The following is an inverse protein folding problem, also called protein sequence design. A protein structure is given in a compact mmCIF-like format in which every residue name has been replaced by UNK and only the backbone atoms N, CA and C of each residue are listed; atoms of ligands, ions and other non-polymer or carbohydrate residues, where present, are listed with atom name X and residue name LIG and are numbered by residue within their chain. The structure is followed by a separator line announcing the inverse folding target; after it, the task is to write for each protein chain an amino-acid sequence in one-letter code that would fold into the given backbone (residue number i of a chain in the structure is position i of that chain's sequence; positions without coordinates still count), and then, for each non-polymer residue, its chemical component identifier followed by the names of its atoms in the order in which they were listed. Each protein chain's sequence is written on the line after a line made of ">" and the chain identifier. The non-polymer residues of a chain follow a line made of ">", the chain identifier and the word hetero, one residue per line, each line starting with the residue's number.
data_IF_625842045189
#
_entry.id   IF_625842045189
#
_cell.length_a   1.000
_cell.length_b   1.000
_cell.length_c   1.000
_cell.angle_alpha   90.00
_cell.angle_beta   90.00
_cell.angle_gamma   90.00
#
_symmetry.space_group_name_H-M   'P 1'
#
loop_
_entity.id
_entity.type
_entity.pdbx_description
1 polymer ?
#
# COMPACT_ATOMS: atom_id res chain seq x y z
N UNK A 1 -9.01 -16.83 23.80
CA UNK A 1 -8.93 -15.56 22.61
C UNK A 1 -7.30 -14.81 23.51
N UNK A 2 -6.62 -15.39 23.94
CA UNK A 2 -5.18 -14.47 24.73
C UNK A 2 -4.29 -14.88 23.91
N UNK A 3 -4.11 -15.36 23.08
CA UNK A 3 -3.17 -15.52 21.74
C UNK A 3 -2.47 -14.22 21.43
N UNK A 4 -4.07 -13.56 20.41
CA UNK A 4 -3.70 -12.65 19.81
C UNK A 4 -3.32 -11.12 20.35
N UNK A 5 -3.89 -11.33 21.88
CA UNK A 5 -3.62 -9.99 22.58
C UNK A 5 -1.80 -9.80 23.00
N UNK A 6 -1.53 -11.26 23.09
CA UNK A 6 0.19 -11.44 23.66
C UNK A 6 0.66 -10.66 22.44
N UNK A 7 0.08 -11.45 21.80
CA UNK A 7 1.33 -11.42 20.38
C UNK A 7 1.48 -9.78 20.01
N UNK A 8 0.35 -8.92 20.13
CA UNK A 8 0.64 -7.53 19.90
C UNK A 8 1.18 -6.81 20.86
N UNK A 9 1.05 -6.99 22.06
CA UNK A 9 1.63 -6.84 23.12
C UNK A 9 3.67 -6.49 22.57
N UNK A 10 3.81 -8.23 22.55
CA UNK A 10 5.14 -8.36 22.16
C UNK A 10 5.72 -7.29 20.81
N UNK A 11 5.07 -7.20 20.09
CA UNK A 11 5.28 -6.46 18.54
C UNK A 11 5.36 -4.89 19.01
N UNK A 12 4.24 -4.25 20.06
CA UNK A 12 4.71 -2.94 20.42
C UNK A 12 6.25 -2.98 21.11
N UNK A 13 6.34 -3.72 22.35
CA UNK A 13 7.60 -3.65 22.61
C UNK A 13 8.92 -3.71 21.96
N UNK A 14 9.02 -4.83 21.11
CA UNK A 14 9.85 -4.80 19.95
C UNK A 14 10.22 -3.60 18.85
N UNK A 15 8.89 -2.63 18.70
CA UNK A 15 9.16 -1.51 17.87
C UNK A 15 9.77 -0.30 19.50
N UNK A 16 9.44 -0.35 20.44
CA UNK A 16 9.89 0.56 21.35
C UNK A 16 11.66 0.02 21.94
N UNK A 17 11.66 -0.74 21.79
CA UNK A 17 13.29 -0.97 22.14
C UNK A 17 13.96 -0.63 20.53
N UNK A 18 13.58 -0.81 19.39
CA UNK A 18 14.17 0.00 18.07
C UNK A 18 14.28 1.22 17.85
N UNK A 19 13.44 1.78 18.64
CA UNK A 19 13.27 3.25 19.00
C UNK A 19 13.91 3.83 20.02
N UNK A 20 14.46 2.84 21.05
CA UNK A 20 15.26 3.43 22.14
C UNK A 20 16.94 3.05 21.41
N UNK A 21 17.20 2.60 20.01
CA UNK A 21 18.20 2.58 19.78
C UNK A 21 18.55 3.55 18.49
N UNK A 22 17.07 3.83 17.92
CA UNK A 22 17.28 4.30 16.60
C UNK A 22 15.99 5.32 17.08
N UNK A 23 16.19 6.71 17.65
CA UNK A 23 14.65 7.50 18.15
C UNK A 23 14.17 8.59 16.80
N UNK A 24 15.12 8.53 15.76
CA UNK A 24 14.84 8.84 14.30
C UNK A 24 13.99 7.68 13.33
N UNK A 25 13.81 6.27 13.56
CA UNK A 25 13.33 5.48 12.90
C UNK A 25 12.47 5.73 12.47
N UNK A 26 11.48 6.06 11.42
CA UNK A 26 10.43 6.72 11.55
C UNK A 26 9.26 5.41 10.58
N UNK A 27 10.17 4.19 10.15
CA UNK A 27 9.35 2.51 9.91
C UNK A 27 8.65 2.28 11.44
N UNK A 28 9.80 2.41 12.97
CA UNK A 28 9.45 1.73 13.68
C UNK A 28 7.62 2.79 14.43
N UNK A 29 7.63 3.64 14.70
CA UNK A 29 7.24 5.06 14.65
C UNK A 29 6.01 4.60 14.09
N UNK A 30 6.09 4.21 12.53
CA UNK A 30 4.83 3.99 11.98
C UNK A 30 4.10 2.64 12.16
N UNK A 31 4.88 2.07 12.61
CA UNK A 31 4.42 0.19 13.03
C UNK A 31 3.77 0.59 14.43
N UNK A 32 4.23 1.34 15.32
CA UNK A 32 3.04 1.61 16.59
C UNK A 32 2.34 2.26 16.52
N UNK A 33 2.15 3.14 15.56
CA UNK A 33 0.51 3.64 15.11
C UNK A 33 -0.15 2.89 14.52
N UNK A 34 0.42 2.12 13.67
CA UNK A 34 -0.20 1.04 12.64
C UNK A 34 -0.80 0.04 13.99
N UNK A 35 -0.48 -0.79 15.41
CA UNK A 35 -0.21 -1.41 16.13
C UNK A 35 -1.87 -0.78 17.08
N UNK A 36 -1.36 0.54 17.74
CA UNK A 36 -1.99 1.36 18.31
C UNK A 36 -3.39 1.83 17.51
N UNK A 37 -3.69 1.36 16.48
CA UNK A 37 -4.52 1.72 15.89
C UNK A 37 -5.57 0.31 15.34
N UNK A 38 -4.53 -0.83 15.45
CA UNK A 38 -5.49 -2.00 15.32
C UNK A 38 -5.62 -2.34 16.61
N UNK A 39 -5.49 -1.70 17.59
CA UNK A 39 -6.16 -1.81 18.95
C UNK A 39 -7.39 -1.19 19.00
N UNK A 40 -7.84 -0.33 18.48
CA UNK A 40 -8.63 0.28 18.57
C UNK A 40 -9.52 -0.96 17.91
N UNK A 41 -11.21 -0.82 18.57
CA UNK A 41 -11.66 -1.82 18.37
C UNK A 41 -12.59 -1.43 17.06
N UNK A 42 -12.37 -2.78 16.11
CA UNK A 42 -13.49 -2.60 15.26
C UNK A 42 -14.40 -2.03 15.40
N UNK A 43 -15.44 -1.40 14.64
CA UNK A 43 -16.74 -1.16 14.84
C UNK A 43 -17.13 -2.62 14.03
N UNK A 44 -17.86 -2.81 15.12
CA UNK A 44 -18.62 -4.41 14.97
C UNK A 44 -19.87 -4.34 14.57
N UNK A 45 -19.71 -4.34 12.90
CA UNK A 45 -21.20 -4.51 12.48
C UNK A 45 -21.72 -5.89 12.48
N UNK A 46 -22.24 -6.46 13.45
CA UNK A 46 -22.07 -7.94 13.22
C UNK A 46 -23.87 -7.99 12.97
N UNK A 47 -24.37 -9.24 12.36
CA UNK A 47 -25.28 -8.99 11.50
C UNK A 47 -25.58 -10.81 10.69
N UNK A 48 -25.81 -11.56 11.22
CA UNK A 48 -26.38 -12.91 11.11
C UNK A 48 -27.87 -12.56 10.99
N UNK A 49 -28.27 -13.82 10.05
CA UNK A 49 -28.87 -14.25 10.25
C UNK A 49 -30.78 -13.83 10.03
N UNK A 50 -31.05 -14.41 8.64
CA UNK A 50 -32.83 -14.48 8.11
C UNK A 50 -33.64 -14.65 8.94
N UNK A 51 -35.02 -14.57 9.06
CA UNK A 51 -36.64 -13.98 9.68
C UNK A 51 -37.16 -15.34 10.84
N UNK A 52 -37.99 -14.42 11.40
CA UNK A 52 -39.31 -14.44 11.63
C UNK A 52 -40.19 -13.08 12.24
N UNK A 53 -41.32 -13.12 11.65
CA UNK A 53 -42.42 -12.01 12.52
C UNK A 53 -43.01 -10.58 12.03
N UNK A 54 -43.79 -10.20 10.83
CA UNK A 54 -44.28 -9.27 10.60
C UNK A 54 -44.96 -8.86 12.17
N UNK A 55 -45.27 -7.30 11.88
CA UNK A 55 -46.01 -6.51 12.36
C UNK A 55 -46.21 -5.27 12.33
N UNK A 56 -46.99 -4.59 11.17
CA UNK A 56 -47.39 -3.34 10.83
C UNK A 56 -47.53 -2.56 11.73
N UNK A 57 -46.96 -1.25 11.43
CA UNK A 57 -47.33 -0.22 11.07
C UNK A 57 -46.54 1.40 11.25
N UNK A 58 -46.20 1.93 10.16
CA UNK A 58 -45.99 3.24 9.64
C UNK A 58 -44.88 3.07 8.04
N UNK A 59 -45.89 3.56 7.50
CA UNK A 59 -45.20 3.24 6.04
C UNK A 59 -43.91 4.52 6.14
N UNK A 60 -42.93 4.09 6.69
CA UNK A 60 -41.80 4.61 6.07
C UNK A 60 -41.62 4.57 4.43
N UNK A 61 -41.81 5.99 4.23
CA UNK A 61 -41.42 6.11 2.65
C UNK A 61 -40.87 5.27 2.28
N UNK A 62 -40.93 4.26 1.21
CA UNK A 62 -40.29 3.55 0.60
C UNK A 62 -38.86 3.90 -0.28
N UNK A 63 -38.90 5.76 -0.97
CA UNK A 63 -38.00 5.90 -1.51
C UNK A 63 -37.82 7.42 -0.79
N UNK A 64 -36.67 7.87 -0.86
CA UNK A 64 -35.68 9.83 -0.07
C UNK A 64 -35.33 9.79 -1.77
N UNK A 65 -35.10 11.43 -1.61
CA UNK A 65 -34.29 12.03 -2.95
C UNK A 65 -32.82 12.14 -2.23
N UNK A 66 -31.98 11.74 -2.86
CA UNK A 66 -30.48 11.86 -2.77
C UNK A 66 -30.23 13.23 -2.79
N UNK A 67 -29.36 13.84 -1.74
CA UNK A 67 -28.94 15.10 -1.16
C UNK A 67 -28.04 15.76 -2.24
N UNK A 68 -27.34 14.82 -2.85
CA UNK A 68 -26.19 15.20 -3.83
C UNK A 68 -26.75 15.28 -5.43
N UNK A 69 -27.63 14.33 -5.80
CA UNK A 69 -28.01 14.67 -6.90
C UNK A 69 -29.83 14.91 -7.24
N UNK A 70 -30.03 15.10 -6.35
CA UNK A 70 -31.95 15.02 -6.25
C UNK A 70 -32.45 14.16 -6.54
N UNK A 71 -31.94 13.01 -7.23
CA UNK A 71 -32.90 11.79 -7.95
C UNK A 71 -33.42 10.86 -6.72
N UNK A 72 -34.86 10.28 -6.95
CA UNK A 72 -35.55 9.46 -6.44
C UNK A 72 -34.58 7.81 -6.23
N UNK A 73 -34.40 7.73 -5.02
CA UNK A 73 -33.28 6.30 -4.30
C UNK A 73 -34.12 5.84 -3.75
N UNK A 74 -33.86 4.58 -3.16
CA UNK A 74 -34.75 3.45 -1.68
C UNK A 74 -34.40 4.54 -0.71
N UNK A 75 -35.11 4.38 0.41
CA UNK A 75 -34.93 4.88 1.63
C UNK A 75 -33.97 3.91 2.47
N UNK A 76 -33.66 2.91 2.28
CA UNK A 76 -32.47 2.07 2.24
C UNK A 76 -31.03 2.32 1.61
N UNK A 77 -31.06 3.10 0.53
CA UNK A 77 -29.83 3.14 -0.03
C UNK A 77 -28.67 3.68 0.96
N UNK A 78 -27.51 3.10 0.85
CA UNK A 78 -26.14 3.57 1.34
C UNK A 78 -25.79 4.02 0.17
N UNK A 79 -25.75 4.31 -0.90
CA UNK A 79 -25.23 4.60 -2.00
C UNK A 79 -26.26 4.74 -3.18
N UNK A 80 -25.91 5.73 -3.43
CA UNK A 80 -26.93 6.76 -4.88
C UNK A 80 -26.65 5.58 -6.19
N UNK A 81 -27.33 5.12 -6.65
CA UNK A 81 -27.30 4.60 -7.82
C UNK A 81 -27.16 5.34 -9.40
N UNK A 82 -27.15 6.57 -8.80
CA UNK A 82 -27.07 7.75 -9.92
C UNK A 82 -26.13 8.42 -9.55
N UNK A 83 -25.75 8.72 -8.87
CA UNK A 83 -24.63 9.79 -8.46
C UNK A 83 -23.12 8.58 -8.11
N UNK A 84 -23.74 8.09 -7.53
CA UNK A 84 -22.54 7.01 -6.70
C UNK A 84 -21.80 7.66 -5.35
N UNK A 85 -22.53 8.56 -4.96
CA UNK A 85 -22.01 9.18 -3.92
C UNK A 85 -22.48 8.62 -2.10
N UNK A 86 -21.51 8.03 -1.33
CA UNK A 86 -22.25 7.37 -0.10
C UNK A 86 -23.03 8.10 0.55
N UNK A 87 -23.83 7.77 0.83
CA UNK A 87 -24.97 8.83 1.53
C UNK A 87 -25.26 8.63 3.12
N UNK A 88 -23.77 7.50 3.71
CA UNK A 88 -23.69 7.78 4.93
C UNK A 88 -22.40 8.49 5.59
N UNK A 89 -21.17 8.63 4.43
CA UNK A 89 -19.76 8.67 4.46
C UNK A 89 -19.85 10.28 4.14
N UNK A 90 -20.93 10.52 3.50
CA UNK A 90 -20.83 12.08 2.66
C UNK A 90 -20.30 11.84 1.49
N UNK A 91 -20.25 13.11 0.74
CA UNK A 91 -19.31 13.16 -0.56
C UNK A 91 -17.99 13.19 0.25
N UNK A 92 -17.74 11.84 0.54
CA UNK A 92 -15.98 11.42 0.45
C UNK A 92 -15.51 11.62 -1.08
N UNK A 93 -14.69 13.23 -0.34
CA UNK A 93 -14.03 13.87 -1.54
C UNK A 93 -12.98 13.00 -2.41
N UNK A 94 -13.26 12.48 -3.44
CA UNK A 94 -12.21 11.69 -3.75
C UNK A 94 -10.87 12.66 -3.94
N UNK A 95 -10.04 12.12 -2.79
CA UNK A 95 -8.88 12.15 -2.97
C UNK A 95 -9.05 11.09 -4.47
N UNK A 96 -8.96 12.29 -5.51
CA UNK A 96 -8.18 11.57 -6.96
C UNK A 96 -7.23 11.62 -6.36
N UNK A 97 -6.80 9.81 -5.85
CA UNK A 97 -5.12 9.27 -6.29
C UNK A 97 -5.09 9.58 -8.10
N UNK A 98 -4.99 10.88 -8.26
CA UNK A 98 -4.19 11.46 -9.03
C UNK A 98 -2.80 10.69 -8.59
N UNK A 99 -2.18 9.42 -9.62
CA UNK A 99 -0.74 9.36 -8.82
C UNK A 99 -0.11 10.86 -8.66
N UNK A 100 0.99 10.50 -7.43
CA UNK A 100 1.60 12.30 -7.73
C UNK A 100 2.31 11.95 -8.66
N UNK A 101 2.36 12.03 -10.01
CA UNK A 101 3.11 12.75 -11.01
C UNK A 101 3.81 13.63 -10.20
N UNK A 102 5.41 13.52 -9.62
CA UNK A 102 6.28 14.28 -8.97
C UNK A 102 6.20 14.07 -7.76
N UNK A 103 6.74 12.50 -7.35
CA UNK A 103 7.34 12.50 -6.39
C UNK A 103 8.88 11.91 -6.99
N UNK A 104 10.03 12.37 -7.66
CA UNK A 104 11.45 12.10 -7.82
C UNK A 104 11.41 11.44 -6.25
N UNK A 105 12.36 10.11 -6.13
CA UNK A 105 12.80 9.38 -5.24
C UNK A 105 12.22 8.71 -4.36
N UNK A 106 11.62 7.39 -3.95
CA UNK A 106 11.79 6.68 -2.77
C UNK A 106 12.54 5.56 -2.76
N UNK A 107 14.09 6.11 -2.82
CA UNK A 107 15.55 5.32 -2.86
C UNK A 107 15.38 4.38 -1.93
N UNK A 108 14.97 3.35 -2.08
CA UNK A 108 15.43 2.38 -0.85
C UNK A 108 17.03 2.25 -0.79
N UNK A 109 17.51 2.08 0.79
CA UNK A 109 18.82 1.91 0.71
C UNK A 109 19.13 0.47 -0.02
N UNK A 110 19.87 0.85 -1.49
CA UNK A 110 20.64 -0.31 -1.98
C UNK A 110 21.19 0.96 -2.35
N UNK A 111 22.58 0.91 -2.45
CA UNK A 111 23.84 1.75 -2.99
C UNK A 111 23.27 2.22 -4.20
N UNK A 112 23.18 3.71 -4.25
CA UNK A 112 23.56 3.88 -5.29
C UNK A 112 24.36 4.14 -6.21
N UNK A 113 24.36 3.38 -7.06
CA UNK A 113 25.57 2.23 -7.97
C UNK A 113 26.06 3.09 -8.98
N UNK A 114 27.23 4.22 -8.46
CA UNK A 114 27.72 5.23 -9.38
C UNK A 114 27.27 5.21 -10.67
N UNK A 115 27.22 5.28 -12.19
CA UNK A 115 27.13 4.98 -13.85
C UNK A 115 28.64 5.24 -13.88
N UNK A 116 29.71 5.96 -12.72
CA UNK A 116 31.14 5.75 -13.23
C UNK A 116 31.98 4.92 -12.99
N UNK A 117 31.40 4.03 -11.50
CA UNK A 117 31.64 3.34 -11.05
C UNK A 117 31.33 2.18 -12.30
N UNK A 118 30.29 1.66 -12.91
CA UNK A 118 29.99 0.84 -14.07
C UNK A 118 30.71 1.08 -15.33
N UNK A 119 30.73 2.08 -15.94
CA UNK A 119 32.26 2.38 -16.81
C UNK A 119 33.51 1.95 -16.49
N UNK A 120 34.08 1.75 -15.56
CA UNK A 120 35.54 2.11 -15.33
C UNK A 120 35.42 0.91 -14.82
N UNK A 121 34.14 -0.20 -14.54
CA UNK A 121 34.53 -1.81 -14.41
C UNK A 121 34.06 -2.46 -15.84
N UNK A 122 33.67 -1.70 -16.51
CA UNK A 122 33.91 -2.30 -18.10
C UNK A 122 35.06 -2.41 -19.14
N UNK A 123 36.16 -1.46 -18.62
CA UNK A 123 37.43 -1.28 -18.70
C UNK A 123 38.15 -2.21 -18.34
N UNK A 124 38.13 -2.57 -16.85
CA UNK A 124 38.88 -3.54 -16.44
C UNK A 124 38.78 -4.90 -17.04
N UNK A 125 37.11 -5.37 -16.71
CA UNK A 125 36.98 -6.27 -17.64
C UNK A 125 35.61 -6.54 -18.13
N UNK A 126 35.67 -6.52 -19.87
CA UNK A 126 34.42 -6.54 -20.54
C UNK A 126 33.27 -7.48 -19.59
N UNK A 127 32.12 -6.42 -19.62
CA UNK A 127 30.93 -6.82 -18.90
C UNK A 127 30.95 -7.27 -17.47
N UNK A 128 31.65 -6.70 -16.28
CA UNK A 128 31.55 -6.78 -15.31
C UNK A 128 30.83 -5.59 -14.41
N UNK A 129 30.93 -4.49 -15.68
CA UNK A 129 29.39 -3.67 -15.12
C UNK A 129 28.19 -3.43 -15.25
N UNK A 130 28.08 -4.71 -15.77
CA UNK A 130 26.68 -4.93 -16.47
C UNK A 130 26.04 -6.31 -15.51
N UNK A 131 27.29 -7.10 -14.25
CA UNK A 131 26.96 -7.54 -13.48
C UNK A 131 26.32 -6.50 -12.04
N UNK A 132 26.99 -5.16 -12.07
CA UNK A 132 26.74 -4.41 -10.99
C UNK A 132 25.98 -3.85 -11.24
N UNK A 133 25.32 -3.86 -12.43
CA UNK A 133 23.91 -3.15 -12.51
C UNK A 133 22.95 -4.23 -12.07
N UNK A 134 23.14 -5.04 -11.85
CA UNK A 134 22.16 -6.71 -11.27
C UNK A 134 21.38 -7.02 -12.35
N UNK A 135 22.31 -6.74 -13.67
CA UNK A 135 21.29 -7.85 -15.10
C UNK A 135 23.18 -8.40 -14.86
N UNK A 136 22.97 -9.81 -14.51
CA UNK A 136 23.95 -10.93 -14.63
C UNK A 136 23.88 -11.39 -15.72
N UNK A 137 22.85 -11.86 -16.40
CA UNK A 137 22.81 -12.29 -18.13
C UNK A 137 23.45 -11.43 -18.89
N UNK A 138 23.38 -10.31 -19.18
CA UNK A 138 24.16 -9.24 -19.66
C UNK A 138 25.46 -9.28 -19.76
N UNK A 139 25.97 -9.18 -18.12
CA UNK A 139 27.36 -9.34 -17.76
C UNK A 139 27.99 -10.54 -18.61
N UNK A 140 27.30 -12.10 -18.15
CA UNK A 140 28.16 -12.75 -18.55
C UNK A 140 28.11 -13.06 -20.18
N UNK A 141 27.23 -13.01 -21.19
CA UNK A 141 27.16 -12.85 -22.74
C UNK A 141 28.14 -11.66 -22.64
N UNK A 142 28.50 -10.64 -22.41
CA UNK A 142 29.47 -9.83 -23.12
C UNK A 142 30.68 -10.34 -22.48
N UNK A 143 30.80 -10.78 -21.69
CA UNK A 143 32.31 -11.52 -20.80
C UNK A 143 33.00 -12.61 -21.87
N UNK A 144 32.06 -13.41 -22.17
CA UNK A 144 32.02 -14.28 -23.10
C UNK A 144 32.60 -14.02 -24.35
N UNK A 145 31.07 -13.02 -24.56
CA UNK A 145 31.09 -12.64 -26.53
C UNK A 145 31.99 -11.97 -26.87
N UNK A 146 32.25 -10.93 -25.88
CA UNK A 146 32.90 -9.17 -26.56
C UNK A 146 34.62 -10.15 -26.68
N UNK A 147 34.96 -10.78 -26.15
CA UNK A 147 36.70 -11.43 -26.45
C UNK A 147 36.69 -12.30 -27.78
N UNK A 148 35.52 -12.87 -28.48
CA UNK A 148 35.30 -13.59 -29.15
C UNK A 148 34.97 -13.18 -30.22
N UNK A 149 34.27 -11.62 -30.22
CA UNK A 149 33.83 -11.02 -31.24
C UNK A 149 35.52 -10.37 -31.63
N UNK A 150 36.60 -9.88 -30.63
CA UNK A 150 37.16 -9.16 -31.20
C UNK A 150 38.52 -9.89 -31.52
N UNK A 151 38.80 -10.92 -30.63
CA UNK A 151 39.70 -12.01 -31.40
C UNK A 151 39.30 -12.86 -33.15
N UNK A 152 37.82 -12.30 -33.61
CA UNK A 152 37.75 -12.83 -34.68
C UNK A 152 37.18 -11.84 -35.79
N UNK A 153 38.04 -10.44 -35.62
CA UNK A 153 37.12 -9.39 -36.52
C UNK A 153 38.70 -8.49 -36.24
#
# INVERSE_FOLDING_TARGET
>A
MTQVVTFTNDQIKCLEEVLKINPNNQKAKNGLVKLQVKLLPKPSVKGSAEPPKIRTLSKKSETKKCPYCAERIKAEAKICRFCGTDLMTGPERQVTLRPPQTQKQVHILLDEKDPNTAGCLNVIIPGLGYVYVGNLVRGILTFFVAPFIFAFY
#
